data_IF_533610608168
#
_entry.id   IF_533610608168
#
_cell.length_a   1.000
_cell.length_b   1.000
_cell.length_c   1.000
_cell.angle_alpha   90.00
_cell.angle_beta   90.00
_cell.angle_gamma   90.00
#
_symmetry.space_group_name_H-M   'P 1'
#
loop_
_entity.id
_entity.type
_entity.pdbx_description
1 polymer ?
#
# COMPACT_ATOMS: atom_id res chain seq x y z
N UNK A 1 -4.46 -8.96 -13.12
CA UNK A 1 -3.12 -8.12 -13.10
C UNK A 1 -3.61 -6.29 -13.60
N UNK A 2 -3.27 -6.49 -14.68
CA UNK A 2 -3.53 -5.15 -15.60
C UNK A 2 -4.49 -4.04 -14.97
N UNK A 3 -5.80 -5.13 -15.06
CA UNK A 3 -6.98 -4.04 -14.48
C UNK A 3 -7.28 -3.33 -12.86
N UNK A 4 -6.15 -4.52 -12.20
CA UNK A 4 -6.03 -4.03 -10.85
C UNK A 4 -5.17 -2.79 -10.51
N UNK A 5 -4.33 -2.65 -11.73
CA UNK A 5 -2.73 -2.03 -11.35
C UNK A 5 -3.52 -0.34 -12.28
N UNK A 6 -4.40 -0.77 -12.83
CA UNK A 6 -5.18 0.64 -13.63
C UNK A 6 -5.78 1.48 -12.83
N UNK A 7 -6.40 1.21 -11.72
CA UNK A 7 -7.26 2.16 -10.94
C UNK A 7 -5.99 3.20 -9.43
N UNK A 8 -5.92 4.33 -9.74
CA UNK A 8 -5.20 5.33 -9.34
C UNK A 8 -5.73 6.30 -8.27
N UNK A 9 -5.01 6.21 -7.18
CA UNK A 9 -4.87 7.54 -6.33
C UNK A 9 -3.62 7.91 -6.24
N UNK A 10 -3.49 9.45 -6.63
CA UNK A 10 -2.64 11.01 -6.65
C UNK A 10 -3.22 11.05 -5.02
N UNK A 11 -1.89 10.83 -3.80
CA UNK A 11 -2.39 11.22 -2.41
C UNK A 11 -2.66 12.65 -2.60
N UNK A 12 -3.87 12.83 -2.03
CA UNK A 12 -4.28 14.03 -1.25
C UNK A 12 -3.92 14.57 -0.27
N UNK A 13 -3.60 15.82 0.09
CA UNK A 13 -2.96 16.27 0.91
C UNK A 13 -3.69 16.91 2.20
N UNK A 14 -4.70 16.17 2.38
CA UNK A 14 -5.83 16.64 3.52
C UNK A 14 -6.53 15.35 3.84
N UNK A 15 -5.97 14.72 5.02
CA UNK A 15 -6.89 14.17 6.33
C UNK A 15 -7.12 14.81 7.47
N UNK A 16 -7.89 15.22 7.82
CA UNK A 16 -9.01 13.70 8.03
C UNK A 16 -10.94 14.40 7.74
N UNK A 17 -11.04 14.64 6.41
CA UNK A 17 -11.86 15.21 6.26
C UNK A 17 -12.53 14.88 5.02
N UNK A 18 -12.94 13.97 4.62
CA UNK A 18 -13.48 12.92 3.65
C UNK A 18 -12.59 12.11 2.82
N UNK A 19 -11.92 10.72 2.64
CA UNK A 19 -11.26 10.43 1.84
C UNK A 19 -11.75 10.28 0.44
N UNK A 20 -11.28 10.46 -0.63
CA UNK A 20 -11.40 11.48 -1.90
C UNK A 20 -12.42 9.87 -2.09
N UNK A 21 -12.92 10.75 -3.41
CA UNK A 21 -13.37 9.35 -4.67
C UNK A 21 -12.33 8.50 -4.63
N UNK A 22 -11.37 8.99 -5.34
CA UNK A 22 -10.38 8.15 -6.22
C UNK A 22 -9.87 6.83 -4.54
N UNK A 23 -9.99 7.73 -3.60
CA UNK A 23 -9.47 6.74 -2.89
C UNK A 23 -10.21 5.57 -2.72
N UNK A 24 -11.44 6.05 -2.76
CA UNK A 24 -12.90 5.11 -2.21
C UNK A 24 -12.75 4.02 -3.37
N UNK A 25 -12.33 4.44 -4.73
CA UNK A 25 -12.50 3.84 -5.75
C UNK A 25 -11.35 2.53 -6.30
N UNK A 26 -10.45 2.68 -5.61
CA UNK A 26 -9.46 1.88 -5.22
C UNK A 26 -9.10 0.96 -4.43
N UNK A 27 -10.18 1.07 -3.36
CA UNK A 27 -10.15 0.38 -2.42
C UNK A 27 -11.40 -0.72 -2.56
N UNK A 28 -12.50 -0.01 -3.75
CA UNK A 28 -13.47 -0.60 -4.24
C UNK A 28 -13.07 -1.92 -5.05
N UNK A 29 -12.13 -1.64 -5.81
CA UNK A 29 -11.86 -2.50 -6.68
C UNK A 29 -10.37 -3.16 -6.34
N UNK A 30 -9.78 -2.91 -5.20
CA UNK A 30 -9.01 -3.97 -4.29
C UNK A 30 -9.57 -4.95 -3.17
N UNK A 31 -10.90 -4.57 -3.16
CA UNK A 31 -11.79 -5.22 -2.65
C UNK A 31 -12.92 -6.33 -3.51
N UNK A 32 -12.73 -5.83 -4.46
CA UNK A 32 -13.86 -6.86 -5.56
C UNK A 32 -12.49 -7.67 -5.98
N UNK A 33 -11.74 -7.53 -6.46
CA UNK A 33 -10.68 -8.41 -6.64
C UNK A 33 -10.38 -9.68 -5.73
N UNK A 34 -10.17 -8.60 -4.12
CA UNK A 34 -10.24 -10.00 -3.09
C UNK A 34 -11.69 -11.32 -3.01
N UNK A 35 -12.51 -10.66 -3.26
CA UNK A 35 -13.87 -11.64 -3.07
C UNK A 35 -13.88 -12.74 -4.16
N UNK A 36 -13.57 -11.68 -5.29
CA UNK A 36 -13.51 -12.60 -6.61
C UNK A 36 -12.40 -14.09 -6.81
N UNK A 37 -11.81 -13.80 -5.93
CA UNK A 37 -10.22 -14.55 -5.29
C UNK A 37 -11.15 -15.45 -4.47
N UNK A 38 -12.30 -14.94 -3.70
CA UNK A 38 -12.96 -15.65 -2.91
C UNK A 38 -12.37 -15.70 -0.83
N UNK A 39 -11.73 -14.69 -0.82
CA UNK A 39 -11.53 -14.03 0.63
C UNK A 39 -12.68 -13.17 1.07
N UNK A 40 -12.84 -13.16 2.23
CA UNK A 40 -13.16 -12.15 3.40
C UNK A 40 -12.58 -11.32 3.61
N UNK A 41 -13.23 -9.69 2.69
CA UNK A 41 -12.98 -8.48 2.72
C UNK A 41 -13.59 -7.25 3.59
N UNK A 42 -12.74 -6.89 4.58
CA UNK A 42 -13.22 -6.00 5.63
C UNK A 42 -12.79 -5.15 4.89
N UNK A 43 -13.73 -3.54 4.79
CA UNK A 43 -13.70 -1.87 4.32
C UNK A 43 -14.00 -1.08 5.46
N UNK A 44 -13.11 -1.16 7.23
CA UNK A 44 -13.86 -0.37 7.65
C UNK A 44 -13.83 1.68 7.05
N UNK A 45 -15.18 2.20 7.19
CA UNK A 45 -15.09 3.36 6.45
C UNK A 45 -14.04 4.22 5.60
N UNK A 46 -13.38 3.71 4.80
CA UNK A 46 -12.52 3.48 3.60
C UNK A 46 -11.08 3.90 4.30
N UNK A 47 -10.60 3.87 5.67
CA UNK A 47 -9.77 4.06 6.37
C UNK A 47 -8.46 3.42 5.92
N UNK A 48 -9.16 2.10 5.53
CA UNK A 48 -8.25 0.77 5.38
C UNK A 48 -8.73 -0.15 4.65
N UNK A 49 -8.36 -1.32 3.97
CA UNK A 49 -9.12 -2.51 3.67
C UNK A 49 -8.33 -3.21 4.22
N UNK A 50 -8.58 -4.77 4.30
CA UNK A 50 -8.09 -6.28 4.52
C UNK A 50 -8.61 -7.34 3.86
N UNK A 51 -8.40 -8.29 3.34
CA UNK A 51 -8.48 -9.68 3.35
C UNK A 51 -8.05 -10.57 4.23
N UNK A 52 -8.70 -11.65 4.89
CA UNK A 52 -8.19 -12.27 5.46
C UNK A 52 -8.58 -13.56 5.00
N UNK A 53 -7.50 -14.66 5.30
CA UNK A 53 -7.89 -15.88 5.20
C UNK A 53 -7.64 -16.86 6.19
N UNK A 54 -8.87 -17.20 6.97
CA UNK A 54 -8.28 -18.03 8.23
C UNK A 54 -7.45 -19.48 8.55
N UNK A 55 -6.47 -19.53 8.98
CA UNK A 55 -6.08 -20.85 9.60
C UNK A 55 -7.07 -22.10 9.78
N UNK A 56 -6.47 -22.80 10.08
CA UNK A 56 -6.95 -24.32 10.58
C UNK A 56 -6.61 -24.81 11.77
N UNK A 57 -5.58 -24.03 12.15
CA UNK A 57 -4.66 -24.19 13.86
C UNK A 57 -5.63 -24.51 14.92
N UNK A 58 -5.30 -25.24 15.88
CA UNK A 58 -6.48 -24.71 17.34
C UNK A 58 -5.91 -23.23 17.89
N UNK A 59 -4.90 -22.73 18.11
CA UNK A 59 -4.52 -21.66 18.24
C UNK A 59 -4.13 -20.64 17.32
N UNK A 60 -4.69 -20.17 16.24
CA UNK A 60 -3.76 -19.59 14.92
C UNK A 60 -3.32 -18.18 15.30
N UNK A 61 -2.12 -17.85 14.96
CA UNK A 61 -1.42 -16.58 15.04
C UNK A 61 -2.38 -15.73 14.05
N UNK A 62 -2.15 -14.66 14.11
CA UNK A 62 -2.69 -13.59 12.28
C UNK A 62 -0.92 -12.86 12.15
N UNK A 63 -0.70 -14.04 10.71
CA UNK A 63 0.43 -13.09 10.12
C UNK A 63 -0.41 -11.87 8.95
N UNK A 64 0.08 -10.56 9.35
CA UNK A 64 -0.47 -9.85 8.14
C UNK A 64 0.50 -9.03 7.30
N UNK A 65 0.52 -9.32 5.88
CA UNK A 65 1.29 -8.63 4.95
C UNK A 65 0.38 -7.21 4.78
N UNK A 66 1.25 -6.01 4.85
CA UNK A 66 1.08 -5.17 4.65
C UNK A 66 1.32 -4.64 3.18
N UNK A 67 0.54 -3.37 2.44
CA UNK A 67 0.90 -3.28 1.35
C UNK A 67 0.33 -1.63 1.59
N UNK A 68 0.44 -0.83 0.70
CA UNK A 68 -0.36 0.52 0.52
C UNK A 68 -0.72 0.59 -1.29
N UNK A 69 -2.56 1.21 -1.51
CA UNK A 69 -2.70 1.71 -2.76
C UNK A 69 -2.75 3.37 -3.32
N UNK A 70 -2.11 4.10 -2.02
CA UNK A 70 -1.98 5.00 -2.93
C UNK A 70 -0.10 5.46 -2.81
N UNK A 71 -0.42 7.06 -3.73
CA UNK A 71 1.20 6.79 -4.46
C UNK A 71 1.14 8.56 -4.55
N UNK A 72 2.48 8.71 -4.63
CA UNK A 72 3.25 10.29 -5.01
C UNK A 72 2.65 10.88 -6.04
N UNK A 73 2.42 12.12 -5.68
CA UNK A 73 2.52 13.43 -6.59
C UNK A 73 2.98 11.91 -8.73
N UNK A 74 2.56 12.83 -9.65
CA UNK A 74 3.07 11.94 -11.07
C UNK A 74 4.73 12.39 -10.98
N UNK A 75 4.81 13.47 -11.03
CA UNK A 75 5.90 14.23 -11.46
C UNK A 75 6.44 14.41 -13.18
N UNK A 76 7.36 14.80 -12.94
CA UNK A 76 7.74 14.93 -14.76
C UNK A 76 8.58 13.82 -15.42
N UNK A 77 8.35 14.15 -16.93
CA UNK A 77 9.57 13.49 -17.59
C UNK A 77 8.87 11.60 -17.64
N UNK A 78 7.86 11.57 -18.00
CA UNK A 78 7.20 10.14 -18.57
C UNK A 78 7.73 9.86 -20.02
N UNK A 79 7.80 9.02 -20.19
CA UNK A 79 7.49 8.39 -21.86
C UNK A 79 6.28 7.64 -22.12
N UNK A 80 5.78 7.40 -21.43
CA UNK A 80 4.67 6.39 -21.18
C UNK A 80 3.28 7.23 -20.22
N UNK A 81 2.21 7.18 -20.47
CA UNK A 81 1.26 7.56 -20.10
C UNK A 81 0.94 7.04 -18.06
N UNK A 82 1.71 7.79 -17.55
CA UNK A 82 1.90 7.79 -15.73
C UNK A 82 0.83 6.68 -14.97
N UNK A 83 -0.51 6.95 -15.65
CA UNK A 83 -1.71 6.85 -14.92
C UNK A 83 -2.16 5.37 -15.93
N UNK A 84 -1.03 4.81 -16.88
CA UNK A 84 -1.97 3.52 -18.05
C UNK A 84 -1.28 2.10 -17.55
N UNK A 85 -0.48 2.00 -16.60
CA UNK A 85 0.08 0.88 -16.36
C UNK A 85 0.54 0.31 -18.16
N UNK A 86 1.34 0.59 -18.54
CA UNK A 86 1.57 0.39 -20.55
C UNK A 86 2.52 -1.06 -19.98
N UNK A 87 1.64 -1.82 -20.60
CA UNK A 87 2.93 -3.55 -20.68
C UNK A 87 3.57 -3.03 -22.11
N UNK A 88 5.08 -3.21 -21.78
CA UNK A 88 5.77 -2.77 -22.97
C UNK A 88 7.27 -3.64 -22.68
N UNK A 89 7.57 -4.96 -23.33
CA UNK A 89 8.52 -5.47 -23.58
C UNK A 89 8.80 -6.55 -22.14
N UNK A 90 7.71 -6.75 -21.73
CA UNK A 90 7.66 -7.50 -20.37
C UNK A 90 7.76 -6.56 -19.23
N UNK A 91 7.13 -5.54 -19.52
CA UNK A 91 7.89 -4.16 -18.20
C UNK A 91 6.33 -4.04 -17.91
N UNK A 92 5.78 -3.69 -16.78
CA UNK A 92 4.31 -2.79 -16.27
C UNK A 92 4.98 -1.21 -16.34
N UNK A 93 4.93 -0.57 -16.31
CA UNK A 93 5.04 1.34 -16.75
C UNK A 93 4.07 1.69 -16.24
N UNK A 94 3.91 2.30 -15.15
CA UNK A 94 3.28 3.40 -14.37
C UNK A 94 3.33 4.19 -13.22
N UNK A 95 2.81 4.87 -12.59
CA UNK A 95 2.80 5.04 -10.82
C UNK A 95 2.44 4.07 -10.31
N UNK A 96 2.79 4.09 -9.14
CA UNK A 96 2.09 2.92 -8.26
C UNK A 96 2.47 1.42 -9.00
N UNK A 97 3.38 0.81 -9.83
CA UNK A 97 3.46 -0.89 -9.89
C UNK A 97 4.41 -0.85 -9.26
N UNK A 98 5.49 -0.32 -8.93
CA UNK A 98 6.11 -0.96 -7.91
C UNK A 98 6.54 -0.42 -6.87
N UNK A 99 5.19 0.74 -6.31
CA UNK A 99 5.37 1.26 -4.89
C UNK A 99 4.04 1.54 -5.21
N UNK A 100 2.99 0.61 -4.82
CA UNK A 100 3.01 -0.35 -3.73
C UNK A 100 2.06 -1.11 -4.34
N UNK A 101 1.19 -1.11 -5.65
CA UNK A 101 0.65 -2.18 -6.13
C UNK A 101 0.11 -3.17 -6.52
N UNK A 102 1.88 -3.19 -7.47
CA UNK A 102 2.51 -4.92 -7.48
C UNK A 102 2.54 -5.47 -6.32
N UNK A 103 3.21 -5.17 -5.56
CA UNK A 103 3.25 -6.22 -4.56
C UNK A 103 2.22 -6.53 -3.38
N UNK A 104 1.14 -5.37 -3.52
CA UNK A 104 -0.09 -6.01 -3.17
C UNK A 104 -0.94 -6.50 -4.16
N UNK A 105 -0.92 -6.75 -5.28
CA UNK A 105 -0.98 -7.81 -6.01
C UNK A 105 -0.38 -9.12 -5.88
N UNK A 106 0.75 -9.30 -5.84
CA UNK A 106 1.77 -10.12 -5.78
C UNK A 106 0.89 -11.56 -4.47
N UNK A 107 0.74 -10.33 -3.46
CA UNK A 107 0.56 -10.91 -1.85
C UNK A 107 -0.91 -11.56 -2.42
N UNK A 108 -1.76 -11.00 -2.61
CA UNK A 108 -2.92 -11.53 -3.02
C UNK A 108 -3.00 -12.52 -3.67
N UNK A 109 -2.69 -13.12 -4.86
CA UNK A 109 -2.05 -14.26 -5.78
C UNK A 109 -1.49 -15.03 -5.37
N UNK A 110 -0.18 -14.60 -4.69
CA UNK A 110 0.06 -15.70 -3.39
C UNK A 110 -0.77 -16.59 -2.41
N UNK A 111 -1.40 -15.37 -1.78
CA UNK A 111 -2.44 -16.60 -1.37
C UNK A 111 -3.63 -17.03 -1.94
N UNK A 112 -4.14 -16.43 -3.03
CA UNK A 112 -5.06 -17.34 -4.21
C UNK A 112 -4.34 -18.69 -4.93
N UNK A 113 -3.00 -18.67 -5.05
CA UNK A 113 -2.50 -19.94 -5.26
C UNK A 113 -2.63 -21.02 -3.94
N UNK A 114 -2.28 -20.84 -2.80
CA UNK A 114 -2.43 -21.52 -1.20
C UNK A 114 -3.74 -21.51 -1.74
N UNK A 115 -4.99 -21.27 -1.69
CA UNK A 115 -6.49 -21.61 -1.99
C UNK A 115 -6.74 -22.63 -3.15
N UNK A 116 -6.01 -22.46 -4.02
CA UNK A 116 -6.04 -23.29 -5.27
C UNK A 116 -5.48 -24.61 -5.38
N UNK A 117 -4.64 -24.53 -4.58
CA UNK A 117 -3.62 -25.25 -4.42
C UNK A 117 -3.97 -26.62 -3.04
N UNK A 118 -5.10 -26.32 -2.57
CA UNK A 118 -5.59 -26.61 -0.93
C UNK A 118 -4.53 -26.85 -0.03
N UNK A 119 -3.79 -25.77 -0.12
CA UNK A 119 -2.71 -26.07 1.03
C UNK A 119 -3.33 -25.11 2.22
N UNK A 120 -3.52 -26.02 4.01
CA UNK A 120 -3.98 -25.72 4.48
C UNK A 120 -3.20 -24.83 5.54
N UNK A 121 -3.60 -23.83 5.80
CA UNK A 121 -2.71 -22.76 6.57
C UNK A 121 -2.98 -22.84 8.44
N UNK A 122 -1.80 -22.60 8.82
CA UNK A 122 -1.84 -23.10 10.65
C UNK A 122 -2.38 -21.94 11.22
N UNK A 123 -1.99 -20.66 10.30
CA UNK A 123 -2.27 -19.60 11.13
C UNK A 123 -3.00 -18.42 10.09
N UNK A 124 -3.80 -17.45 10.90
CA UNK A 124 -4.65 -16.84 9.75
C UNK A 124 -4.14 -15.98 8.90
N UNK A 125 -3.84 -15.76 7.88
CA UNK A 125 -3.00 -14.95 6.96
C UNK A 125 -4.08 -13.50 6.58
N UNK A 126 -3.57 -12.22 6.67
CA UNK A 126 -4.24 -11.08 6.63
C UNK A 126 -3.11 -10.24 5.19
N UNK A 127 -4.27 -9.69 4.35
CA UNK A 127 -3.13 -8.66 3.71
C UNK A 127 -4.15 -7.57 3.76
N UNK A 128 -3.19 -6.20 4.01
CA UNK A 128 -3.37 -5.24 4.60
C UNK A 128 -3.35 -4.21 3.33
N UNK A 129 -4.72 -3.31 3.25
CA UNK A 129 -4.16 -2.39 2.39
C UNK A 129 -4.59 -0.95 2.49
N UNK A 130 -3.40 0.07 2.58
CA UNK A 130 -3.12 1.30 3.19
C UNK A 130 -3.47 2.42 2.19
N UNK A 131 -4.13 3.17 2.73
CA UNK A 131 -4.60 4.70 1.57
C UNK A 131 -3.82 5.84 2.05
N UNK A 132 -2.88 6.12 2.89
CA UNK A 132 -1.96 7.08 3.03
C UNK A 132 -0.48 6.83 4.03
N UNK A 133 0.40 6.16 2.95
CA UNK A 133 1.38 5.86 3.17
C UNK A 133 2.29 6.22 3.01
N UNK A 134 2.70 7.68 1.96
CA UNK A 134 2.65 8.54 1.22
C UNK A 134 2.28 10.05 1.85
N UNK A 135 1.48 9.75 2.83
CA UNK A 135 1.07 11.20 3.42
C UNK A 135 0.94 11.02 5.15
N UNK A 136 1.62 9.93 5.50
CA UNK A 136 2.36 10.50 7.08
C UNK A 136 1.13 9.13 7.76
N UNK A 137 0.65 8.21 7.14
CA UNK A 137 0.44 6.18 7.63
C UNK A 137 -0.87 6.58 8.55
N UNK A 138 -1.95 7.73 8.36
CA UNK A 138 -3.18 7.60 9.67
C UNK A 138 -3.85 6.48 8.98
N UNK A 139 -3.79 6.08 8.39
CA UNK A 139 -4.37 4.84 8.09
C UNK A 139 -3.97 3.46 8.94
N UNK A 140 -2.59 3.56 9.27
CA UNK A 140 -1.88 2.60 10.36
C UNK A 140 -2.64 2.93 11.88
N UNK A 141 -2.61 4.25 12.02
CA UNK A 141 -2.90 4.65 13.07
C UNK A 141 -4.22 4.19 13.17
N UNK A 142 -5.13 4.37 12.55
CA UNK A 142 -6.68 3.75 12.77
C UNK A 142 -7.17 2.22 12.49
N UNK A 143 -6.29 1.85 12.17
CA UNK A 143 -5.71 0.19 11.97
C UNK A 143 -5.46 -0.82 13.42
N UNK A 144 -4.67 0.12 14.31
CA UNK A 144 -3.72 -0.16 15.05
C UNK A 144 -5.24 0.21 16.02
N UNK A 145 -6.15 1.30 16.39
CA UNK A 145 -7.01 1.82 17.25
C UNK A 145 -8.40 0.50 16.90
N UNK A 146 -8.55 -0.26 15.60
CA UNK A 146 -10.00 -0.22 15.31
C UNK A 146 -10.38 -2.05 15.56
N UNK A 147 -8.92 -2.24 15.07
CA UNK A 147 -8.87 -3.34 14.44
C UNK A 147 -7.34 -4.42 15.09
N UNK A 148 -7.78 -5.54 15.05
CA UNK A 148 -6.75 -6.83 15.55
C UNK A 148 -5.31 -6.64 14.67
N UNK A 149 -4.18 -6.41 15.59
CA UNK A 149 -2.88 -6.27 14.87
C UNK A 149 -2.46 -7.78 14.70
N UNK A 150 -1.88 -7.99 13.64
CA UNK A 150 -1.31 -9.12 13.62
C UNK A 150 -0.07 -9.62 14.20
N UNK A 151 0.21 -10.92 14.72
CA UNK A 151 1.41 -11.39 15.62
C UNK A 151 2.54 -10.98 15.28
N UNK A 152 2.80 -11.04 13.77
CA UNK A 152 3.69 -10.76 12.96
C UNK A 152 3.38 -10.39 11.55
N UNK A 153 4.14 -8.90 11.66
CA UNK A 153 4.06 -8.41 9.85
C UNK A 153 4.89 -8.43 9.14
N UNK A 154 4.44 -8.66 7.76
CA UNK A 154 5.15 -8.35 6.76
C UNK A 154 4.92 -7.24 5.74
N UNK A 155 5.80 -6.18 5.41
CA UNK A 155 5.68 -5.02 4.70
C UNK A 155 6.21 -5.29 3.51
N UNK A 156 5.70 -5.51 2.36
CA UNK A 156 5.73 -5.56 1.16
C UNK A 156 6.34 -4.27 0.39
N UNK A 157 7.21 -3.46 1.34
CA UNK A 157 7.66 -2.42 0.73
C UNK A 157 8.63 -2.37 -0.05
N UNK A 158 9.87 -3.37 0.34
CA UNK A 158 10.87 -2.80 0.00
C UNK A 158 11.82 -3.75 -0.59
N UNK A 159 13.05 -3.31 -1.28
CA UNK A 159 13.74 -4.58 -1.94
C UNK A 159 14.34 -5.90 -1.19
N UNK A 160 14.39 -6.78 -1.78
CA UNK A 160 15.52 -7.30 -1.21
C UNK A 160 16.79 -7.60 -1.32
N UNK A 161 17.66 -7.98 0.03
CA UNK A 161 17.08 -8.95 1.29
C UNK A 161 15.84 -8.66 2.04
N UNK A 162 15.51 -8.91 2.82
CA UNK A 162 14.50 -8.79 3.66
C UNK A 162 15.10 -7.32 5.00
N UNK A 163 14.44 -6.81 5.28
CA UNK A 163 14.90 -5.75 6.07
C UNK A 163 14.32 -5.89 7.56
N UNK A 164 15.01 -6.25 8.17
CA UNK A 164 14.30 -6.55 9.50
C UNK A 164 15.18 -5.42 10.63
N UNK A 165 15.42 -4.52 10.34
CA UNK A 165 15.56 -2.91 11.47
C UNK A 165 15.95 -1.80 10.44
N UNK A 166 15.54 -0.91 10.82
CA UNK A 166 15.94 0.66 10.36
C UNK A 166 16.53 1.87 11.34
N UNK A 167 17.46 2.45 10.84
CA UNK A 167 17.78 3.98 11.11
C UNK A 167 16.46 4.41 11.33
N UNK A 168 16.44 5.38 12.45
CA UNK A 168 15.72 6.01 13.02
C UNK A 168 15.55 7.78 11.60
N UNK A 169 14.83 8.10 11.46
CA UNK A 169 15.15 9.23 10.36
C UNK A 169 14.36 10.35 11.67
N UNK A 170 15.20 11.33 11.36
CA UNK A 170 15.33 13.13 11.86
C UNK A 170 14.92 13.39 10.46
N UNK A 171 13.64 14.60 10.37
CA UNK A 171 13.55 16.01 9.56
C UNK A 171 13.68 16.72 10.23
N UNK A 172 14.30 17.84 10.04
CA UNK A 172 14.59 19.49 10.26
C UNK A 172 14.45 20.54 9.30
N UNK A 173 13.25 21.24 9.79
CA UNK A 173 13.22 22.64 8.64
C UNK A 173 13.77 23.29 9.79
N UNK A 174 15.12 24.33 9.02
CA UNK A 174 15.46 25.63 9.29
C UNK A 174 15.33 26.39 8.60
N UNK A 175 14.24 27.74 9.32
CA UNK A 175 13.83 28.71 8.88
C UNK A 175 14.73 29.42 9.22
N UNK A 176 15.52 30.55 8.24
CA UNK A 176 16.24 32.23 8.94
C UNK A 176 15.55 32.87 8.24
N UNK A 177 15.39 34.09 9.42
CA UNK A 177 14.93 35.40 8.48
C UNK A 177 16.33 35.86 8.17
N UNK A 178 16.59 36.53 6.96
CA UNK A 178 17.54 37.24 6.34
C UNK A 178 17.12 38.38 5.34
N UNK A 179 17.58 39.27 5.50
CA UNK A 179 17.42 40.59 4.24
C UNK A 179 18.30 40.16 3.36
N UNK A 180 19.46 39.54 3.12
CA UNK A 180 20.14 38.71 2.00
C UNK A 180 19.25 37.90 1.31
N UNK A 181 19.47 37.67 0.04
CA UNK A 181 19.12 36.37 -1.03
C UNK A 181 20.33 35.84 -1.08
N UNK A 182 19.92 34.25 -1.41
CA UNK A 182 20.80 33.51 -1.82
C UNK A 182 21.86 33.64 -3.04
N UNK A 183 21.37 34.42 -3.29
CA UNK A 183 22.44 34.79 -4.64
C UNK A 183 23.85 35.79 -4.16
N UNK A 184 24.07 36.54 -2.71
CA UNK A 184 24.85 36.80 -2.25
C UNK A 184 26.01 36.27 -1.66
N UNK A 185 25.63 34.43 -1.79
CA UNK A 185 26.46 33.68 -1.21
C UNK A 185 27.64 33.13 -2.23
N UNK A 186 27.55 33.46 -3.34
CA UNK A 186 28.78 33.18 -4.12
C UNK A 186 29.82 34.18 -4.99
N UNK A 187 30.74 34.04 -3.53
CA UNK A 187 31.69 34.89 -3.83
C UNK A 187 32.78 33.87 -2.75
#
# INVERSE_FOLDING_TARGET
LHDALSVWIVGEKRWPRAIGEKSKNVMDKAAEIGREIGFSVVNPEYHCGSCVVPGTGEHPKRIGMFAHLDVVPLGDGWQYPPLGCTLKDGFLIGRGVGDNKGPAICALYALRFLKEHKIELKNDVMIYFGLSEETGMKDIEYFCKTQQIPDLCLVNDTNLPNCYGEKGLLRAELNTRTERTLIDFHH
#
